data_IF_854201647603
#
_entry.id   IF_854201647603
#
_cell.length_a   1.000
_cell.length_b   1.000
_cell.length_c   1.000
_cell.angle_alpha   90.00
_cell.angle_beta   90.00
_cell.angle_gamma   90.00
#
_symmetry.space_group_name_H-M   'P 1'
#
loop_
_entity.id
_entity.type
_entity.pdbx_description
1 polymer ?
#
# COMPACT_ATOMS: atom_id res chain seq x y z
N UNK A 1 -10.42 15.15 0.58
CA UNK A 1 -9.83 15.32 1.31
C UNK A 1 -8.73 14.32 1.36
N UNK A 2 -7.96 14.10 0.62
CA UNK A 2 -6.55 12.26 0.58
C UNK A 2 -5.56 13.33 1.60
N UNK A 3 -5.81 12.02 2.43
CA UNK A 3 -4.72 12.67 3.57
C UNK A 3 -3.46 11.88 2.98
N UNK A 4 -2.58 12.62 3.18
CA UNK A 4 -1.07 12.12 2.31
C UNK A 4 -0.72 10.83 3.25
N UNK A 5 -0.03 9.67 2.31
CA UNK A 5 0.10 8.84 2.76
C UNK A 5 1.16 8.51 3.57
N UNK A 6 1.99 9.87 3.63
CA UNK A 6 3.45 9.60 5.17
C UNK A 6 2.33 10.29 6.78
N UNK A 7 1.50 10.64 6.33
CA UNK A 7 0.95 10.96 7.48
C UNK A 7 0.24 9.94 8.29
N UNK A 8 -0.44 9.13 7.20
CA UNK A 8 -1.06 7.74 7.40
C UNK A 8 -0.69 6.31 7.50
N UNK A 9 0.95 6.73 7.25
CA UNK A 9 1.96 5.41 7.48
C UNK A 9 2.47 5.53 9.53
N UNK A 10 2.45 6.94 9.61
CA UNK A 10 2.91 7.11 11.03
C UNK A 10 1.89 6.83 12.12
N UNK A 11 0.62 6.87 12.12
CA UNK A 11 0.11 6.46 12.86
C UNK A 11 0.18 5.52 13.96
N UNK A 12 0.65 4.46 13.37
CA UNK A 12 0.65 3.12 14.28
C UNK A 12 1.85 3.50 14.93
N UNK A 13 3.19 3.95 14.73
CA UNK A 13 4.18 4.48 15.59
C UNK A 13 3.85 5.61 16.51
N UNK A 14 2.71 6.48 16.26
CA UNK A 14 2.37 7.50 17.15
C UNK A 14 1.84 6.74 18.37
N UNK A 15 0.86 5.80 17.92
CA UNK A 15 0.17 5.26 18.66
C UNK A 15 0.84 3.89 19.50
N UNK A 16 1.52 3.60 19.14
CA UNK A 16 2.82 2.47 19.88
C UNK A 16 3.49 3.45 20.95
N UNK A 17 3.88 4.42 20.16
CA UNK A 17 4.60 5.80 20.84
C UNK A 17 3.92 6.05 22.69
N UNK A 18 2.52 6.38 22.25
CA UNK A 18 1.61 6.91 22.98
C UNK A 18 1.50 5.77 24.29
N UNK A 19 1.57 4.49 23.66
CA UNK A 19 0.89 3.67 24.57
C UNK A 19 2.30 3.17 25.66
N UNK A 20 3.38 3.54 24.79
CA UNK A 20 4.38 3.16 25.93
C UNK A 20 4.97 4.52 26.60
N UNK A 21 4.40 5.53 26.42
CA UNK A 21 4.64 6.73 27.25
C UNK A 21 3.85 6.73 28.04
N UNK A 22 2.36 6.06 28.20
CA UNK A 22 1.19 5.80 29.38
C UNK A 22 1.92 5.11 30.32
N UNK A 23 3.06 3.85 30.10
CA UNK A 23 3.05 2.96 31.27
C UNK A 23 3.90 3.28 32.68
N UNK A 24 4.67 4.61 32.26
CA UNK A 24 5.19 5.46 33.39
C UNK A 24 4.54 6.52 34.06
N UNK A 25 3.32 6.97 33.23
CA UNK A 25 2.60 8.04 33.53
C UNK A 25 1.68 7.45 34.35
N UNK A 26 1.06 6.68 34.19
CA UNK A 26 0.02 5.97 34.98
C UNK A 26 0.19 5.08 36.34
N UNK A 27 1.61 4.69 36.33
CA UNK A 27 1.99 3.63 37.34
C UNK A 27 1.43 2.10 36.95
N UNK A 28 1.87 1.13 37.45
CA UNK A 28 1.02 -0.50 37.59
C UNK A 28 0.03 -0.43 38.70
N UNK A 29 -1.23 0.19 38.11
CA UNK A 29 -2.50 -0.41 38.69
C UNK A 29 -3.48 -1.16 37.95
N UNK A 30 -3.88 -2.06 38.42
CA UNK A 30 -4.39 -3.07 37.51
C UNK A 30 -5.86 -2.24 36.37
N UNK A 31 -6.50 -1.49 36.34
CA UNK A 31 -6.68 -0.65 35.22
C UNK A 31 -5.91 -0.55 34.44
N UNK A 32 -5.10 0.02 34.42
CA UNK A 32 -3.56 0.58 33.71
C UNK A 32 -3.27 -0.22 32.71
N UNK A 33 -2.95 -1.14 33.65
CA UNK A 33 -2.39 -2.85 32.88
C UNK A 33 -3.61 -3.88 32.01
N UNK A 34 -4.63 -3.61 31.95
CA UNK A 34 -5.97 -3.97 31.17
C UNK A 34 -6.12 -2.54 30.06
N UNK A 35 -6.05 -1.75 30.30
CA UNK A 35 -6.33 -0.26 29.22
C UNK A 35 -4.97 -0.54 28.19
N UNK A 36 -3.64 -0.74 29.10
CA UNK A 36 -2.59 -1.04 27.77
C UNK A 36 -2.51 -2.81 27.22
N UNK A 37 -3.32 -3.58 27.56
CA UNK A 37 -3.64 -4.51 26.82
C UNK A 37 -4.68 -4.30 25.59
N UNK A 38 -5.50 -3.48 25.92
CA UNK A 38 -6.57 -3.46 25.13
C UNK A 38 -6.20 -2.57 23.93
N UNK A 39 -5.32 -1.64 24.30
CA UNK A 39 -4.54 -0.38 23.08
C UNK A 39 -3.09 -1.27 22.60
N UNK A 40 -2.57 -2.40 23.24
CA UNK A 40 -1.85 -2.86 22.20
C UNK A 40 -2.66 -4.25 21.66
N UNK A 41 -3.56 -4.57 22.24
CA UNK A 41 -4.62 -5.63 21.43
C UNK A 41 -5.10 -4.94 19.84
N UNK A 42 -5.73 -3.73 20.19
CA UNK A 42 -5.99 -2.83 18.87
C UNK A 42 -5.09 -2.93 18.06
N UNK A 43 -3.64 -2.09 18.56
CA UNK A 43 -2.77 -1.83 17.44
C UNK A 43 -2.37 -3.07 17.07
N UNK A 44 -2.08 -3.92 17.65
CA UNK A 44 -1.73 -5.28 16.86
C UNK A 44 -2.79 -5.92 15.77
N UNK A 45 -4.03 -5.78 16.20
CA UNK A 45 -5.18 -5.76 15.31
C UNK A 45 -5.19 -5.13 13.93
N UNK A 46 -5.19 -4.15 14.06
CA UNK A 46 -4.84 -2.91 13.42
C UNK A 46 -3.76 -3.00 12.05
N UNK A 47 -2.49 -3.26 13.59
CA UNK A 47 -1.44 -3.40 12.20
C UNK A 47 -1.49 -5.18 11.42
N UNK A 48 -2.54 -6.03 11.86
CA UNK A 48 -2.37 -7.20 10.91
C UNK A 48 -3.59 -7.05 9.96
N UNK A 49 -4.55 -6.47 10.45
CA UNK A 49 -5.59 -6.02 9.18
C UNK A 49 -4.80 -5.03 7.86
N UNK A 50 -4.05 -3.92 8.35
CA UNK A 50 -2.95 -3.28 7.60
C UNK A 50 -2.21 -4.01 6.56
N UNK A 51 -1.83 -5.02 7.39
CA UNK A 51 -0.61 -6.21 6.58
C UNK A 51 -1.67 -6.76 5.45
N UNK A 52 -2.48 -7.50 6.04
CA UNK A 52 -3.38 -7.85 4.93
C UNK A 52 -4.12 -7.49 4.04
N UNK A 53 -4.69 -5.96 4.46
CA UNK A 53 -4.98 -5.65 2.82
C UNK A 53 -3.61 -4.32 2.28
N UNK A 54 -2.36 -4.66 2.67
CA UNK A 54 -1.26 -4.15 2.02
C UNK A 54 -0.75 -5.38 0.82
N UNK A 55 -0.86 -6.91 0.97
CA UNK A 55 -0.95 -7.90 0.53
C UNK A 55 -1.68 -7.83 -0.47
N UNK A 56 -3.08 -7.33 -0.32
CA UNK A 56 -4.09 -7.10 -1.02
C UNK A 56 -4.05 -5.46 -2.12
N UNK A 57 -3.50 -4.64 -1.72
CA UNK A 57 -2.99 -3.57 -2.42
C UNK A 57 -1.70 -4.19 -3.79
N UNK A 58 -0.62 -4.74 -2.50
CA UNK A 58 0.20 -5.87 -3.79
C UNK A 58 -0.21 -6.59 -4.91
N UNK A 59 -1.05 -7.06 -4.50
CA UNK A 59 -1.92 -7.97 -5.93
C UNK A 59 -2.71 -7.55 -6.93
N UNK A 60 -3.31 -6.39 -6.46
CA UNK A 60 -3.79 -5.32 -7.54
C UNK A 60 -2.87 -4.42 -8.25
N UNK A 61 -1.70 -4.35 -7.63
CA UNK A 61 -0.38 -3.63 -8.33
C UNK A 61 0.17 -4.23 -9.52
N UNK A 62 0.36 -5.77 -8.89
CA UNK A 62 0.87 -6.75 -9.31
C UNK A 62 0.18 -6.84 -10.82
N UNK A 63 -1.36 -7.06 -11.14
CA UNK A 63 -2.54 -7.11 -11.72
C UNK A 63 -2.39 -6.06 -13.01
N UNK A 64 -2.08 -4.78 -12.58
CA UNK A 64 -1.95 -3.72 -13.48
C UNK A 64 -0.30 -3.61 -14.40
N UNK A 65 0.34 -4.46 -13.44
CA UNK A 65 2.47 -4.96 -14.59
C UNK A 65 1.62 -5.59 -15.60
N UNK A 66 1.17 -6.35 -15.07
CA UNK A 66 0.75 -7.54 -16.52
C UNK A 66 -0.45 -6.93 -17.25
N UNK A 67 -1.52 -6.24 -17.28
CA UNK A 67 -2.22 -5.62 -18.39
C UNK A 67 -1.03 -4.29 -19.00
N UNK A 68 -0.30 -3.44 -17.80
CA UNK A 68 0.87 -2.62 -18.83
C UNK A 68 1.24 -3.33 -20.10
N UNK A 69 2.10 -4.56 -19.53
CA UNK A 69 2.85 -5.30 -20.22
C UNK A 69 2.27 -5.47 -22.05
N UNK A 70 0.62 -6.13 -21.33
CA UNK A 70 0.05 -6.25 -23.21
C UNK A 70 -0.49 -5.11 -23.34
N UNK A 71 -1.11 -4.17 -22.75
CA UNK A 71 -0.52 -2.80 -23.65
C UNK A 71 0.59 -2.25 -24.30
N UNK A 72 1.69 -2.08 -23.98
CA UNK A 72 2.99 -1.56 -24.10
C UNK A 72 3.06 -2.92 -25.55
N UNK A 73 2.69 -4.14 -25.44
CA UNK A 73 2.94 -5.49 -26.87
C UNK A 73 2.18 -4.85 -28.17
N UNK A 74 0.69 -4.33 -27.87
CA UNK A 74 -0.26 -3.76 -28.60
C UNK A 74 0.70 -3.21 -29.20
N UNK A 75 0.91 -1.52 -28.41
CA UNK A 75 1.71 -0.23 -29.12
C UNK A 75 3.01 -0.81 -29.87
N UNK A 76 3.47 -2.05 -29.69
CA UNK A 76 4.72 -2.30 -30.39
C UNK A 76 4.40 -2.79 -31.89
N UNK A 77 3.14 -3.68 -32.06
CA UNK A 77 2.48 -4.22 -32.97
C UNK A 77 1.96 -3.24 -33.72
N UNK A 78 1.29 -2.37 -33.56
CA UNK A 78 0.87 -1.14 -33.85
C UNK A 78 1.74 0.11 -34.73
N UNK A 79 3.25 0.07 -34.12
CA UNK A 79 4.11 0.81 -34.90
C UNK A 79 4.65 -0.21 -35.49
N UNK A 80 4.96 -1.49 -35.69
CA UNK A 80 5.54 -2.24 -36.40
C UNK A 80 4.45 -2.63 -38.13
N UNK A 81 3.21 -2.48 -37.48
CA UNK A 81 2.12 -2.18 -38.90
C UNK A 81 2.84 -1.14 -39.52
N UNK A 82 2.44 0.06 -38.98
CA UNK A 82 2.38 1.33 -39.15
C UNK A 82 3.99 1.54 -40.08
N UNK A 83 5.23 0.47 -39.95
CA UNK A 83 6.32 1.11 -40.39
C UNK A 83 6.26 0.29 -41.87
N UNK A 84 5.64 -0.90 -41.39
CA UNK A 84 5.50 -2.32 -42.74
C UNK A 84 4.75 -1.24 -43.96
N UNK A 85 3.73 -0.29 -43.12
CA UNK A 85 2.82 0.13 -44.37
C UNK A 85 3.52 0.92 -45.17
N UNK A 86 4.11 2.08 -43.81
CA UNK A 86 5.14 3.21 -44.59
C UNK A 86 5.47 2.60 -45.88
N UNK A 87 6.60 1.80 -45.22
CA UNK A 87 7.90 0.80 -46.55
C UNK A 87 6.90 0.46 -47.69
N UNK A 88 5.82 0.00 -47.43
CA UNK A 88 5.62 -0.73 -49.03
C UNK A 88 4.77 0.86 -49.79
N UNK A 89 4.18 2.17 -49.09
CA UNK A 89 3.77 2.94 -49.76
C UNK A 89 4.83 3.93 -50.06
N UNK A 90 5.84 4.16 -49.57
CA UNK A 90 6.79 4.98 -50.40
C UNK A 90 7.81 4.11 -51.05
N UNK A 91 7.62 3.69 -51.90
CA UNK A 91 8.21 3.22 -52.92
C UNK A 91 7.55 3.04 -54.15
N UNK A 92 6.70 3.79 -54.30
CA UNK A 92 6.29 4.70 -55.33
C UNK A 92 6.34 6.20 -56.13
#
# INVERSE_FOLDING_TARGET
MWIPESIYSKLPALYIATGAALVPAFGFSVPSLLSALLLFTAGGLTALWRYRHRTAQVEVDTGSSLRDEWAQRRERRRQAAAEQNARAHGHR
#
